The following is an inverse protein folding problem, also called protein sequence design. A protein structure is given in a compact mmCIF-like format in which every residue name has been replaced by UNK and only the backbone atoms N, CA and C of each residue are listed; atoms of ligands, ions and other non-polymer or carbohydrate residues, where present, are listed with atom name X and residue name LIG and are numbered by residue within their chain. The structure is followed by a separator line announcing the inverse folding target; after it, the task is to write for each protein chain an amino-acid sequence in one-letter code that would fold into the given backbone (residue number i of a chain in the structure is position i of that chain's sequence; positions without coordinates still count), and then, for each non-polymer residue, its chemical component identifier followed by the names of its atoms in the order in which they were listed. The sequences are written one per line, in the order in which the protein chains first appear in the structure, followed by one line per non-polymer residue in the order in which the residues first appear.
data_IF_177710950769
#
_entry.id   IF_177710950769
#
_cell.length_a   1.000
_cell.length_b   1.000
_cell.length_c   1.000
_cell.angle_alpha   90.00
_cell.angle_beta   90.00
_cell.angle_gamma   90.00
#
_symmetry.space_group_name_H-M   'P 1'
#
loop_
_entity.id
_entity.type
_entity.pdbx_description
1 polymer ?
#
# COMPACT_ATOMS: atom_id res chain seq x y z
N UNK A 1 -46.35 56.25 49.56
CA UNK A 1 -46.56 55.14 48.82
C UNK A 1 -45.45 53.59 48.67
N UNK A 2 -45.93 52.97 49.30
CA UNK A 2 -45.66 51.64 50.15
C UNK A 2 -45.30 50.76 48.97
N UNK A 3 -44.39 50.04 49.00
CA UNK A 3 -44.07 48.28 49.02
C UNK A 3 -44.45 47.88 47.88
N UNK A 4 -43.94 47.22 46.90
CA UNK A 4 -43.25 45.95 47.40
C UNK A 4 -42.47 44.88 46.10
N UNK A 5 -41.62 44.70 46.49
CA UNK A 5 -40.39 44.11 45.82
C UNK A 5 -40.98 42.49 45.96
N UNK A 6 -41.00 41.76 44.86
CA UNK A 6 -41.06 40.05 44.78
C UNK A 6 -39.98 39.76 44.05
N UNK A 7 -39.05 39.30 45.05
CA UNK A 7 -37.89 38.50 44.54
C UNK A 7 -38.43 37.57 44.32
N UNK A 8 -38.28 36.88 43.01
CA UNK A 8 -38.44 35.02 42.64
C UNK A 8 -36.90 34.82 42.56
N UNK A 9 -36.33 34.16 42.98
CA UNK A 9 -34.90 33.31 43.07
C UNK A 9 -35.17 32.19 42.76
N UNK A 10 -35.54 32.03 41.52
CA UNK A 10 -35.34 30.48 41.24
C UNK A 10 -34.20 29.22 41.48
N UNK A 11 -34.49 28.38 42.57
CA UNK A 11 -33.55 27.57 42.74
C UNK A 11 -33.62 26.49 41.79
N UNK A 12 -32.44 26.27 41.04
CA UNK A 12 -32.35 25.48 39.68
C UNK A 12 -31.64 24.23 41.06
N UNK A 13 -32.66 23.12 41.26
CA UNK A 13 -31.43 22.06 42.31
C UNK A 13 -30.25 21.16 40.74
N UNK A 14 -29.48 21.03 41.59
CA UNK A 14 -28.52 20.36 40.66
C UNK A 14 -28.78 19.44 41.02
N UNK A 15 -28.96 18.20 40.08
CA UNK A 15 -28.95 17.20 39.88
C UNK A 15 -27.73 16.08 40.17
N UNK A 16 -27.16 15.33 41.03
CA UNK A 16 -26.11 15.08 40.69
C UNK A 16 -25.94 13.63 39.74
N UNK A 17 -25.22 13.61 38.33
CA UNK A 17 -24.88 12.72 37.98
C UNK A 17 -24.11 11.85 38.30
N UNK A 18 -24.77 10.50 38.79
CA UNK A 18 -23.66 9.41 39.37
C UNK A 18 -22.63 9.14 38.06
N UNK A 19 -21.45 9.34 38.02
CA UNK A 19 -20.39 9.29 36.99
C UNK A 19 -20.12 7.65 37.59
N UNK A 20 -19.99 6.54 36.30
CA UNK A 20 -19.56 5.72 36.34
C UNK A 20 -17.78 5.38 35.55
N UNK A 21 -17.32 4.90 36.69
CA UNK A 21 -15.84 4.80 36.20
C UNK A 21 -15.01 3.38 36.16
N UNK A 22 -14.86 3.44 35.63
CA UNK A 22 -13.71 2.39 34.94
C UNK A 22 -12.45 1.98 34.51
N UNK A 23 -11.96 1.32 34.77
CA UNK A 23 -10.30 1.16 35.28
C UNK A 23 -10.10 0.30 33.65
N UNK A 24 -9.33 1.13 32.80
CA UNK A 24 -8.69 0.62 31.65
C UNK A 24 -7.59 -0.51 31.28
N UNK A 25 -7.81 -1.45 30.99
CA UNK A 25 -7.23 -2.61 30.80
C UNK A 25 -5.85 -2.81 30.34
N UNK A 26 -6.01 -1.20 29.41
CA UNK A 26 -4.33 -1.38 28.77
C UNK A 26 -3.69 -0.15 29.67
N UNK A 27 -4.18 0.72 30.02
CA UNK A 27 -3.21 1.99 30.89
C UNK A 27 -3.66 2.21 32.15
N UNK A 28 -4.50 1.21 32.60
CA UNK A 28 -4.62 0.94 34.07
C UNK A 28 -5.21 2.60 34.61
N UNK A 29 -5.76 3.57 33.89
CA UNK A 29 -6.01 4.60 34.28
C UNK A 29 -7.69 4.63 34.75
N UNK A 30 -8.56 4.70 35.66
CA UNK A 30 -9.91 4.64 36.28
C UNK A 30 -10.28 6.73 35.25
N UNK A 31 -11.12 6.03 34.53
CA UNK A 31 -11.93 7.24 33.83
C UNK A 31 -13.34 6.69 34.06
N UNK A 32 -14.37 8.08 33.46
CA UNK A 32 -15.20 8.35 33.06
C UNK A 32 -15.99 7.37 31.94
N UNK A 33 -17.10 6.37 32.24
CA UNK A 33 -17.63 5.53 31.28
C UNK A 33 -17.62 5.77 29.62
N UNK A 34 -17.76 7.52 29.62
CA UNK A 34 -17.62 8.30 28.61
C UNK A 34 -16.44 8.24 27.96
N UNK A 35 -15.00 8.35 27.81
CA UNK A 35 -14.31 7.76 27.66
C UNK A 35 -13.74 6.34 27.35
N UNK A 36 -14.71 5.17 27.29
CA UNK A 36 -14.93 4.07 26.43
C UNK A 36 -15.81 3.94 25.43
N UNK A 37 -14.87 3.20 24.17
CA UNK A 37 -15.94 2.79 23.52
C UNK A 37 -17.15 2.30 23.03
N UNK A 38 -18.28 3.42 22.78
CA UNK A 38 -19.46 3.32 22.79
C UNK A 38 -20.32 2.24 22.36
N UNK A 39 -19.33 1.64 21.58
CA UNK A 39 -19.74 0.20 20.89
C UNK A 39 -18.99 -0.56 20.67
N UNK A 40 -19.18 -2.36 20.39
CA UNK A 40 -18.26 -3.03 19.79
C UNK A 40 -17.07 -2.83 18.76
N UNK A 41 -15.66 -2.68 19.03
CA UNK A 41 -14.82 -2.83 18.11
C UNK A 41 -15.05 -3.46 16.49
N UNK A 42 -15.08 -5.02 16.84
CA UNK A 42 -15.13 -5.44 16.17
C UNK A 42 -16.96 -6.93 16.35
N UNK A 43 -17.58 -6.96 15.34
CA UNK A 43 -18.61 -8.05 15.05
C UNK A 43 -18.59 -8.97 16.24
N UNK A 44 -17.41 -10.18 16.46
CA UNK A 44 -16.78 -10.87 16.86
C UNK A 44 -16.44 -10.47 18.57
N UNK A 45 -16.18 -9.54 18.84
CA UNK A 45 -16.04 -8.79 19.90
C UNK A 45 -16.83 -9.28 21.31
N UNK A 46 -17.07 -10.84 22.17
CA UNK A 46 -17.59 -10.94 23.18
C UNK A 46 -17.01 -10.49 24.62
N UNK A 47 -16.63 -9.50 24.61
CA UNK A 47 -16.74 -9.07 26.01
C UNK A 47 -16.65 -7.14 26.09
N UNK A 48 -16.80 -6.86 27.48
CA UNK A 48 -17.44 -5.77 27.93
C UNK A 48 -15.92 -4.44 27.28
N UNK A 49 -16.58 -3.51 27.48
CA UNK A 49 -15.62 -2.25 26.81
C UNK A 49 -14.74 -1.66 28.04
N UNK A 50 -13.40 -2.78 28.17
CA UNK A 50 -12.91 -2.17 29.69
C UNK A 50 -11.14 -1.84 28.77
N UNK A 51 -11.53 -0.68 27.30
CA UNK A 51 -10.50 -0.13 26.73
C UNK A 51 -10.89 1.18 26.12
N UNK A 52 -10.10 1.91 27.16
CA UNK A 52 -10.55 3.54 26.23
C UNK A 52 -9.72 3.71 25.82
N UNK A 53 -10.65 4.88 24.85
CA UNK A 53 -10.37 5.55 23.72
C UNK A 53 -9.66 5.36 23.11
N UNK A 54 -8.38 6.11 23.88
CA UNK A 54 -6.81 6.45 23.73
C UNK A 54 -6.49 5.32 23.75
N UNK A 55 -6.73 4.35 24.39
CA UNK A 55 -5.64 3.00 24.48
C UNK A 55 -6.17 2.53 22.85
N UNK A 56 -7.48 2.73 22.47
CA UNK A 56 -7.73 1.65 20.96
C UNK A 56 -7.01 2.43 19.63
N UNK A 57 -6.64 4.04 19.99
CA UNK A 57 -6.34 4.55 19.11
C UNK A 57 -4.99 4.58 18.75
N UNK A 58 -4.28 4.27 20.05
CA UNK A 58 -2.95 3.70 19.46
C UNK A 58 -2.57 2.30 19.40
N UNK A 59 -3.83 1.11 19.69
CA UNK A 59 -3.48 0.09 19.43
C UNK A 59 -3.47 0.38 18.05
N UNK A 60 -4.97 0.52 16.96
CA UNK A 60 -4.54 0.57 15.76
C UNK A 60 -3.82 1.34 14.88
N UNK A 61 -3.09 2.42 15.48
CA UNK A 61 -2.14 3.18 14.86
C UNK A 61 -0.45 1.99 15.36
N UNK A 62 -0.36 1.47 15.94
CA UNK A 62 0.55 0.11 16.23
C UNK A 62 0.41 -0.39 15.29
N UNK A 63 -0.89 -1.18 15.21
CA UNK A 63 -1.00 -2.49 14.14
C UNK A 63 -0.79 -1.81 13.02
N UNK A 64 -1.59 -0.55 12.47
CA UNK A 64 -0.97 0.22 10.59
C UNK A 64 0.35 -0.01 10.90
N UNK A 65 0.98 0.18 11.60
CA UNK A 65 2.80 0.46 11.71
C UNK A 65 3.40 -0.93 11.61
N UNK A 66 2.74 -1.74 12.18
CA UNK A 66 3.54 -2.85 12.62
C UNK A 66 2.89 -4.54 12.22
N UNK A 67 1.33 -4.23 11.44
CA UNK A 67 0.90 -4.90 10.99
C UNK A 67 0.71 -5.21 9.80
N UNK A 68 0.34 -6.52 8.94
CA UNK A 68 -0.28 -6.05 7.57
C UNK A 68 -1.89 -5.05 8.29
N UNK A 69 -2.16 -4.44 6.86
CA UNK A 69 -3.12 -3.21 7.78
C UNK A 69 -4.84 -3.40 7.24
N UNK A 70 -4.88 -5.09 7.30
CA UNK A 70 -6.13 -5.79 7.34
C UNK A 70 -5.86 -6.56 8.31
N UNK A 71 -4.80 -6.71 9.12
CA UNK A 71 -4.74 -7.47 10.48
C UNK A 71 -4.81 -6.24 11.62
N UNK A 72 -5.55 -5.45 11.44
CA UNK A 72 -5.75 -4.64 13.02
C UNK A 72 -6.49 -5.38 13.93
N UNK A 73 -5.87 -5.20 15.27
CA UNK A 73 -6.88 -6.43 16.22
C UNK A 73 -7.21 -5.52 17.20
N UNK A 74 -8.62 -6.11 17.71
CA UNK A 74 -8.86 -5.34 19.18
C UNK A 74 -7.80 -5.53 20.24
N UNK A 75 -7.57 -4.51 21.21
CA UNK A 75 -6.65 -4.52 22.30
C UNK A 75 -7.06 -5.43 23.13
N UNK A 76 -8.08 -5.69 23.44
CA UNK A 76 -8.98 -6.82 24.58
C UNK A 76 -8.75 -8.16 24.09
N UNK A 77 -8.93 -8.59 23.19
CA UNK A 77 -9.64 -9.98 22.90
C UNK A 77 -8.50 -9.91 21.12
N UNK A 78 -7.93 -9.60 20.43
CA UNK A 78 -7.25 -9.88 19.58
C UNK A 78 -8.06 -9.99 17.89
N UNK A 79 -9.52 -10.02 18.08
CA UNK A 79 -10.11 -9.88 17.16
C UNK A 79 -9.97 -8.63 16.34
N UNK A 80 -10.55 -9.09 14.70
CA UNK A 80 -9.84 -8.58 13.53
C UNK A 80 -11.37 -7.43 13.53
N UNK A 81 -10.55 -5.91 13.65
CA UNK A 81 -11.16 -5.07 13.66
C UNK A 81 -11.86 -4.58 12.56
N UNK A 82 -13.35 -3.56 12.36
CA UNK A 82 -13.94 -3.54 11.96
C UNK A 82 -13.81 -1.80 10.90
N UNK A 83 -13.93 -2.00 9.93
CA UNK A 83 -13.28 -0.67 9.29
C UNK A 83 -14.16 0.77 9.84
N UNK A 84 -15.31 0.70 9.99
CA UNK A 84 -16.02 1.46 10.76
C UNK A 84 -15.67 1.44 11.82
N UNK A 85 -15.27 0.52 13.16
CA UNK A 85 -14.20 0.93 13.85
C UNK A 85 -12.81 2.21 14.15
N UNK A 86 -12.61 0.77 13.17
CA UNK A 86 -10.98 2.07 12.11
C UNK A 86 -11.04 3.18 11.80
N UNK A 87 -12.08 3.49 11.08
CA UNK A 87 -12.10 5.15 11.08
C UNK A 87 -13.03 5.73 11.95
N UNK A 88 -13.66 5.27 13.06
CA UNK A 88 -14.37 5.89 14.44
C UNK A 88 -13.37 6.48 15.44
N UNK A 89 -12.28 5.54 15.38
CA UNK A 89 -11.15 5.30 16.75
C UNK A 89 -9.72 5.72 16.19
N UNK A 90 -9.39 5.79 15.18
CA UNK A 90 -8.56 6.18 15.11
C UNK A 90 -8.29 7.93 14.60
N UNK A 91 -6.96 8.16 14.54
CA UNK A 91 -6.72 9.36 14.40
C UNK A 91 -6.56 10.26 13.00
N UNK A 92 -7.33 11.44 12.65
CA UNK A 92 -7.07 11.72 11.26
C UNK A 92 -5.79 11.30 10.07
N UNK A 93 -4.68 11.21 10.57
CA UNK A 93 -3.80 10.63 10.11
C UNK A 93 -3.45 9.02 9.46
N UNK A 94 -3.73 8.37 11.16
CA UNK A 94 -4.27 7.32 11.08
C UNK A 94 -5.13 6.64 9.80
N UNK A 95 -5.99 7.05 10.27
CA UNK A 95 -7.58 7.19 9.39
C UNK A 95 -6.85 7.40 7.42
N UNK A 96 -6.92 8.26 7.53
CA UNK A 96 -6.35 8.74 5.92
C UNK A 96 -5.12 7.46 5.38
N UNK A 97 -4.21 7.13 6.18
CA UNK A 97 -3.38 6.24 6.05
C UNK A 97 -4.10 4.46 5.37
N UNK A 98 -4.89 4.31 6.42
CA UNK A 98 -5.79 3.30 6.18
C UNK A 98 -6.74 3.17 4.92
N UNK A 99 -7.95 4.32 5.21
CA UNK A 99 -8.13 4.63 3.52
C UNK A 99 -7.33 4.32 2.36
N UNK A 100 -5.96 5.18 2.63
CA UNK A 100 -5.26 4.90 1.27
C UNK A 100 -4.79 3.32 1.01
N UNK A 101 -4.59 2.55 1.71
CA UNK A 101 -4.63 1.39 1.69
C UNK A 101 -5.81 0.70 1.29
N UNK A 102 -6.66 0.76 1.83
CA UNK A 102 -7.98 0.26 1.36
C UNK A 102 -8.52 1.12 -0.08
N UNK A 103 -8.00 2.30 -0.46
CA UNK A 103 -8.07 2.46 -1.83
C UNK A 103 -7.35 1.78 -3.02
N UNK A 104 -5.83 1.53 -2.29
CA UNK A 104 -4.98 1.34 -3.25
C UNK A 104 -5.40 -0.43 -3.68
N UNK A 105 -5.42 -1.30 -2.74
CA UNK A 105 -6.30 -2.75 -2.50
C UNK A 105 -7.06 -2.29 -3.53
N UNK A 106 -7.96 -1.75 -3.61
CA UNK A 106 -9.42 -1.84 -4.25
C UNK A 106 -9.28 -1.56 -6.17
N UNK A 107 -8.52 -0.84 -6.14
CA UNK A 107 -7.76 -0.59 -7.59
C UNK A 107 -6.77 -1.89 -7.78
N UNK A 108 -5.97 -2.24 -7.31
CA UNK A 108 -5.40 -3.68 -7.53
C UNK A 108 -6.22 -4.83 -8.06
N UNK A 109 -7.44 -4.36 -7.29
CA UNK A 109 -8.04 -5.77 -8.00
C UNK A 109 -9.05 -5.52 -9.18
N UNK A 110 -8.50 -4.22 -9.93
CA UNK A 110 -9.17 -4.02 -11.35
C UNK A 110 -8.25 -4.83 -12.20
N UNK A 111 -8.71 -5.59 -13.64
CA UNK A 111 -8.33 -6.02 -14.56
C UNK A 111 -6.96 -4.91 -15.26
N UNK A 112 -6.08 -5.59 -15.35
CA UNK A 112 -5.12 -4.80 -15.58
C UNK A 112 -4.27 -3.60 -15.16
N UNK A 113 -4.87 -3.22 -13.78
CA UNK A 113 -4.46 -1.98 -12.96
C UNK A 113 -2.87 -2.55 -12.19
N UNK A 114 -2.28 -1.62 -12.67
CA UNK A 114 -1.03 -1.14 -12.13
C UNK A 114 -0.39 0.01 -11.54
N UNK A 115 0.22 -0.03 -10.51
CA UNK A 115 1.01 0.97 -9.69
C UNK A 115 2.12 1.53 -10.61
N UNK A 116 2.33 2.83 -10.42
CA UNK A 116 4.23 2.59 -11.12
C UNK A 116 4.90 2.58 -10.17
N UNK A 117 5.95 1.73 -10.72
CA UNK A 117 6.91 1.16 -10.07
C UNK A 117 7.83 2.14 -9.09
N UNK A 118 7.99 3.49 -9.54
CA UNK A 118 9.19 4.38 -8.77
C UNK A 118 8.51 4.88 -7.74
N UNK A 119 9.70 4.86 -6.67
CA UNK A 119 9.02 5.16 -5.15
C UNK A 119 8.91 6.44 -5.16
N UNK A 120 7.68 6.37 -4.07
CA UNK A 120 7.02 7.66 -3.60
C UNK A 120 5.76 8.25 -5.13
N UNK A 121 6.19 7.25 -6.12
CA UNK A 121 4.99 7.81 -7.11
C UNK A 121 3.83 6.98 -7.20
N UNK A 122 2.28 7.70 -6.58
CA UNK A 122 0.95 7.17 -6.16
C UNK A 122 0.49 7.51 -7.77
N UNK A 123 1.06 7.29 -8.92
CA UNK A 123 -0.23 7.29 -10.07
C UNK A 123 -0.10 5.94 -10.35
N UNK A 124 -1.39 5.35 -10.31
CA UNK A 124 -1.62 4.23 -11.05
C UNK A 124 -2.45 4.33 -12.58
N UNK A 125 -2.52 3.02 -13.51
CA UNK A 125 -3.65 3.27 -14.39
C UNK A 125 -3.83 1.59 -14.68
N UNK A 126 -4.98 1.67 -15.23
CA UNK A 126 -5.24 -0.08 -16.47
C UNK A 126 -4.12 0.47 -17.48
N UNK A 127 -3.39 -1.02 -17.56
CA UNK A 127 -2.87 -1.40 -18.93
C UNK A 127 -3.82 -1.93 -19.72
N UNK A 128 -4.21 -1.70 -20.79
CA UNK A 128 -5.31 -2.71 -22.09
C UNK A 128 -4.24 -3.26 -22.74
N UNK A 129 -2.77 -3.34 -23.10
CA UNK A 129 -1.91 -4.23 -23.39
C UNK A 129 -1.57 -5.35 -23.21
N UNK A 130 -1.87 -5.04 -21.98
CA UNK A 130 -1.32 -6.58 -21.00
C UNK A 130 0.27 -6.94 -21.39
N UNK A 131 0.08 -8.51 -21.17
CA UNK A 131 2.06 -9.18 -21.20
C UNK A 131 2.27 -9.03 -22.47
N UNK A 132 1.51 -8.94 -23.89
CA UNK A 132 2.07 -9.10 -24.50
C UNK A 132 2.65 -7.08 -25.24
N UNK A 133 1.94 -5.86 -24.02
CA UNK A 133 3.38 -4.77 -24.35
C UNK A 133 3.36 -4.32 -23.23
N UNK A 134 4.80 -4.84 -22.60
CA UNK A 134 4.95 -4.85 -20.83
C UNK A 134 4.97 -3.75 -20.68
N UNK A 135 5.44 -2.54 -21.69
CA UNK A 135 6.26 -1.41 -21.10
C UNK A 135 4.85 -0.68 -20.15
N UNK A 136 5.02 0.16 -19.57
CA UNK A 136 3.89 0.96 -18.75
C UNK A 136 4.41 2.79 -18.82
N UNK A 137 4.20 3.22 -19.36
CA UNK A 137 4.40 4.65 -19.14
C UNK A 137 3.24 5.38 -17.92
N UNK A 138 4.10 5.93 -16.89
CA UNK A 138 3.44 6.48 -15.54
C UNK A 138 3.28 8.07 -16.51
N UNK A 139 2.19 8.78 -16.45
CA UNK A 139 2.06 10.02 -16.77
C UNK A 139 2.44 10.69 -16.07
N UNK A 140 3.60 11.35 -15.17
CA UNK A 140 4.87 11.60 -14.55
C UNK A 140 5.99 11.69 -15.32
N UNK A 141 5.87 10.18 -16.96
CA UNK A 141 7.09 9.79 -17.40
C UNK A 141 7.53 8.83 -16.76
N UNK A 142 7.37 7.97 -16.02
CA UNK A 142 8.47 6.98 -15.59
C UNK A 142 7.97 5.65 -16.54
N UNK A 143 8.50 4.82 -16.57
CA UNK A 143 8.71 3.56 -17.54
C UNK A 143 8.72 2.01 -16.66
N UNK A 144 7.56 1.58 -16.77
CA UNK A 144 7.85 0.18 -15.29
C UNK A 144 7.48 -0.88 -16.27
N UNK A 145 7.89 -2.11 -15.73
CA UNK A 145 7.12 -3.17 -16.70
C UNK A 145 5.79 -3.75 -16.03
N UNK A 146 4.93 -4.15 -16.87
CA UNK A 146 3.11 -4.42 -16.52
C UNK A 146 3.69 -6.30 -15.64
N UNK A 147 4.39 -6.30 -16.15
CA UNK A 147 4.59 -8.29 -15.74
C UNK A 147 5.34 -8.36 -14.12
N UNK A 148 6.58 -7.87 -14.46
CA UNK A 148 7.63 -7.87 -12.81
C UNK A 148 7.02 -6.50 -11.98
N UNK A 149 6.33 -5.45 -12.55
CA UNK A 149 5.61 -4.36 -11.03
C UNK A 149 7.01 -3.98 -10.98
N UNK A 150 8.15 -4.26 -11.54
CA UNK A 150 9.14 -2.79 -11.20
C UNK A 150 10.00 -2.23 -12.26
N UNK A 151 10.54 -0.89 -12.29
CA UNK A 151 10.85 0.11 -13.14
C UNK A 151 11.59 -0.86 -13.96
N UNK A 152 11.11 -0.15 -15.38
CA UNK A 152 11.40 -0.56 -16.67
C UNK A 152 13.11 -1.16 -17.57
N UNK A 153 13.31 -2.40 -17.12
CA UNK A 153 14.25 -2.77 -17.58
C UNK A 153 14.54 -3.15 -18.98
N UNK A 154 15.48 -1.43 -19.43
CA UNK A 154 15.51 -1.08 -20.80
C UNK A 154 16.48 -1.66 -21.63
N UNK A 155 16.27 -2.15 -22.32
CA UNK A 155 16.99 -2.96 -23.57
C UNK A 155 17.28 -4.78 -23.40
N UNK A 156 16.13 -5.25 -22.60
CA UNK A 156 15.95 -6.20 -21.77
C UNK A 156 14.69 -6.57 -22.55
N UNK A 157 14.05 -8.17 -22.52
CA UNK A 157 12.84 -8.67 -22.51
C UNK A 157 12.61 -9.09 -20.94
N UNK A 158 11.38 -9.52 -20.80
CA UNK A 158 11.02 -9.86 -19.69
C UNK A 158 12.03 -11.36 -19.30
N UNK A 159 11.70 -12.24 -20.67
CA UNK A 159 12.62 -13.85 -20.12
C UNK A 159 14.26 -13.78 -19.82
N UNK A 160 15.08 -12.62 -20.54
CA UNK A 160 15.80 -12.08 -19.81
C UNK A 160 15.90 -11.59 -19.12
N UNK A 161 15.26 -10.43 -18.57
CA UNK A 161 15.29 -10.23 -16.72
C UNK A 161 14.84 -11.10 -15.97
N UNK A 162 14.07 -12.22 -16.16
CA UNK A 162 13.76 -13.67 -15.32
C UNK A 162 15.66 -14.12 -14.84
N UNK A 163 16.07 -14.35 -16.48
CA UNK A 163 16.92 -15.39 -16.15
C UNK A 163 18.41 -14.25 -15.31
N UNK A 164 18.11 -13.42 -15.39
CA UNK A 164 19.00 -12.36 -14.58
C UNK A 164 18.86 -11.61 -13.21
N UNK A 165 17.78 -12.41 -12.66
CA UNK A 165 17.41 -12.56 -11.21
C UNK A 165 17.35 -14.34 -10.75
N UNK A 166 18.04 -15.01 -11.40
CA UNK A 166 18.67 -16.32 -11.17
C UNK A 166 19.68 -16.67 -10.72
N UNK A 167 20.00 -17.30 -9.62
CA UNK A 167 20.97 -17.69 -9.13
C UNK A 167 22.60 -17.66 -9.94
N UNK A 168 23.29 -17.07 -10.19
CA UNK A 168 24.28 -16.84 -10.98
C UNK A 168 24.95 -18.25 -11.38
N UNK A 169 24.88 -19.07 -10.31
CA UNK A 169 25.51 -20.56 -10.83
C UNK A 169 24.52 -21.69 -11.36
N UNK A 170 23.51 -21.13 -11.37
CA UNK A 170 22.28 -22.06 -12.28
C UNK A 170 22.83 -22.35 -13.74
N UNK A 171 22.47 -23.42 -14.45
CA UNK A 171 22.50 -23.74 -15.70
C UNK A 171 21.92 -22.34 -16.59
N UNK A 172 20.39 -22.02 -16.34
CA UNK A 172 20.05 -21.05 -17.00
C UNK A 172 20.81 -19.48 -17.14
N UNK A 173 21.48 -19.05 -16.10
CA UNK A 173 22.29 -18.11 -16.05
C UNK A 173 23.83 -17.80 -16.81
N UNK A 174 24.22 -19.30 -16.83
CA UNK A 174 25.50 -19.78 -17.02
C UNK A 174 25.32 -19.61 -18.72
N UNK A 175 24.08 -20.12 -19.30
CA UNK A 175 23.81 -20.46 -20.69
C UNK A 175 23.62 -19.34 -21.03
N UNK A 176 23.01 -18.49 -20.62
CA UNK A 176 22.57 -16.72 -21.18
C UNK A 176 24.04 -16.22 -21.33
N UNK A 177 24.65 -16.15 -19.97
CA UNK A 177 26.12 -15.44 -20.54
C UNK A 177 26.57 -16.23 -21.63
N UNK A 178 26.95 -17.26 -21.76
CA UNK A 178 27.26 -17.91 -22.94
C UNK A 178 27.12 -17.41 -24.77
N UNK A 179 25.62 -17.48 -24.42
CA UNK A 179 24.57 -16.52 -25.50
C UNK A 179 25.15 -15.27 -25.70
N UNK A 180 25.42 -14.28 -24.68
CA UNK A 180 25.17 -13.26 -24.58
C UNK A 180 26.93 -12.82 -25.34
N UNK A 181 27.67 -13.40 -24.86
CA UNK A 181 29.20 -13.76 -25.08
C UNK A 181 29.67 -13.93 -27.03
N UNK A 182 28.38 -15.09 -27.06
CA UNK A 182 28.43 -15.54 -28.35
C UNK A 182 27.95 -14.27 -29.40
N UNK A 183 26.92 -13.95 -29.23
CA UNK A 183 25.94 -12.83 -29.84
C UNK A 183 27.23 -11.58 -29.94
N UNK A 184 27.49 -11.34 -29.16
CA UNK A 184 28.63 -10.15 -29.23
C UNK A 184 30.01 -10.43 -29.85
N UNK A 185 30.28 -11.70 -29.79
CA UNK A 185 31.79 -12.16 -31.22
C UNK A 185 30.84 -11.96 -33.14
N UNK A 186 29.73 -12.16 -32.58
CA UNK A 186 28.78 -12.72 -33.89
C UNK A 186 28.78 -11.21 -34.42
N UNK A 187 28.55 -10.33 -33.50
CA UNK A 187 28.04 -8.58 -34.02
C UNK A 187 29.50 -7.79 -34.37
N UNK A 188 30.03 -8.17 -33.59
CA UNK A 188 31.94 -7.90 -34.20
C UNK A 188 32.12 -8.56 -35.31
N UNK A 189 32.32 -9.76 -35.89
CA UNK A 189 32.46 -10.65 -36.92
C UNK A 189 31.59 -9.63 -38.35
N UNK A 190 30.12 -9.69 -37.84
CA UNK A 190 29.11 -8.80 -38.86
C UNK A 190 29.50 -7.65 -39.43
N UNK A 191 30.08 -6.97 -38.58
CA UNK A 191 30.80 -5.60 -38.74
C UNK A 191 32.03 -5.05 -39.41
N UNK A 192 32.40 -6.59 -39.09
CA UNK A 192 34.23 -6.84 -39.83
C UNK A 192 33.80 -7.32 -41.45
N UNK A 193 32.45 -8.06 -41.60
CA UNK A 193 33.06 -8.96 -43.04
C UNK A 193 31.40 -8.18 -43.91
N UNK A 194 30.45 -7.48 -43.20
CA UNK A 194 29.78 -6.80 -43.81
C UNK A 194 29.35 -5.27 -43.94
N UNK A 195 28.67 -4.69 -45.33
CA UNK A 195 28.88 -3.27 -45.04
C UNK A 195 27.58 -3.10 -45.49
N UNK A 196 26.67 -2.00 -45.28
CA UNK A 196 25.48 -1.61 -45.88
C UNK A 196 25.57 -1.17 -46.93
N UNK A 197 24.36 -1.88 -48.23
CA UNK A 197 24.33 -0.99 -49.47
C UNK A 197 23.83 0.01 -49.56
N UNK A 198 24.06 0.42 -50.35
CA UNK A 198 23.92 2.29 -50.25
C UNK A 198 23.10 2.22 -50.77
N UNK A 199 21.84 1.54 -51.01
CA UNK A 199 20.84 1.23 -51.86
C UNK A 199 19.42 1.15 -50.95
N UNK A 200 19.87 0.79 -50.23
CA UNK A 200 18.56 0.24 -48.93
C UNK A 200 19.19 0.15 -47.46
N UNK A 201 20.31 0.13 -47.45
CA UNK A 201 21.24 0.19 -45.86
C UNK A 201 21.49 -1.32 -45.25
N UNK A 202 20.61 -2.03 -45.49
CA UNK A 202 21.04 -3.49 -45.45
C UNK A 202 22.39 -3.89 -45.19
N UNK A 203 22.96 -4.86 -44.40
CA UNK A 203 24.16 -5.33 -44.65
C UNK A 203 24.16 -6.24 -45.87
N UNK A 204 25.51 -5.98 -46.21
CA UNK A 204 25.80 -7.12 -47.47
C UNK A 204 27.10 -7.98 -47.07
N UNK A 205 27.43 -9.29 -47.14
CA UNK A 205 28.48 -9.89 -46.95
C UNK A 205 29.44 -10.08 -48.46
N UNK A 206 30.43 -9.75 -47.87
CA UNK A 206 31.00 -9.84 -49.58
C UNK A 206 31.57 -11.38 -50.06
N UNK A 207 30.99 -11.93 -50.59
CA UNK A 207 31.63 -13.44 -51.10
C UNK A 207 32.04 -13.67 -52.23
N UNK A 208 33.31 -12.92 -51.84
CA UNK A 208 34.51 -12.87 -53.12
C UNK A 208 34.27 -12.21 -54.44
N UNK A 209 35.01 -11.81 -55.37
CA UNK A 209 34.81 -11.56 -56.63
C UNK A 209 35.26 -12.18 -57.75
#
# INVERSE_FOLDING_TARGET
MATRTINKRSKLASQKIEVVQIECLVCTETKDLLYFPSSKLAADCQHEMHVCVQCVRLSIAADLKNKHWQDISCPACNSRLDAAAIERYSSPETRAKYESLLTKHMLESQEGFRWCAEPGCESGHIHEGGKAQPIMKCPRGHLSCYVHKVSWHKGMSCDEFDIKRMDPDSPAYQQYLRQEEENKKSEEKIALTSKPCPSCGRNIEKNGG
#
